data_IF_422792863623
#
_entry.id   IF_422792863623
#
_cell.length_a   1.000
_cell.length_b   1.000
_cell.length_c   1.000
_cell.angle_alpha   90.00
_cell.angle_beta   90.00
_cell.angle_gamma   90.00
#
_symmetry.space_group_name_H-M   'P 1'
#
loop_
_entity.id
_entity.type
_entity.pdbx_description
1 polymer ?
#
# COMPACT_ATOMS: atom_id res chain seq x y z
N UNK A 1 -23.12 -6.12 -11.10
CA UNK A 1 -22.22 -4.92 -10.91
C UNK A 1 -21.48 -4.65 -9.78
N UNK A 2 -20.64 -3.48 -9.31
CA UNK A 2 -20.16 -3.90 -8.23
C UNK A 2 -20.94 -2.73 -6.84
N UNK A 3 -21.04 -2.68 -6.25
CA UNK A 3 -21.89 -2.15 -5.00
C UNK A 3 -21.97 -0.64 -4.92
N UNK A 4 -23.09 -0.39 -4.73
CA UNK A 4 -23.51 1.83 -4.30
C UNK A 4 -22.74 1.07 -3.26
N UNK A 5 -22.56 2.62 -2.65
CA UNK A 5 -21.69 3.00 -1.71
C UNK A 5 -23.22 3.01 -0.48
N UNK A 6 -24.02 2.91 -0.93
CA UNK A 6 -25.18 2.64 0.38
C UNK A 6 -25.68 1.46 0.74
N UNK A 7 -24.68 0.74 0.06
CA UNK A 7 -25.30 -0.64 0.71
C UNK A 7 -23.75 -0.89 1.57
N UNK A 8 -22.46 -0.29 1.55
CA UNK A 8 -22.14 -0.59 2.36
C UNK A 8 -21.94 -0.15 3.99
N UNK A 9 -21.49 -1.27 4.98
CA UNK A 9 -21.92 -1.37 6.56
C UNK A 9 -21.45 -0.87 7.11
N UNK A 10 -21.18 0.78 7.04
CA UNK A 10 -20.16 1.86 7.57
C UNK A 10 -20.36 1.84 8.93
N UNK A 11 -21.64 1.74 9.57
CA UNK A 11 -21.68 1.61 11.26
C UNK A 11 -20.87 0.20 11.72
N UNK A 12 -21.10 -0.85 10.97
CA UNK A 12 -20.02 -2.08 11.09
C UNK A 12 -18.89 -1.85 11.24
N UNK A 13 -18.63 -0.90 9.87
CA UNK A 13 -16.73 -1.19 10.25
C UNK A 13 -16.42 -0.24 10.57
N UNK A 14 -16.99 1.12 11.16
CA UNK A 14 -16.43 1.94 12.16
C UNK A 14 -16.29 1.92 13.39
N UNK A 15 -17.41 0.07 14.02
CA UNK A 15 -17.40 0.00 14.85
C UNK A 15 -16.11 -0.86 15.33
N UNK A 16 -15.89 -1.93 14.04
CA UNK A 16 -14.40 -2.76 14.04
C UNK A 16 -13.45 -1.92 13.86
N UNK A 17 -13.20 -0.54 13.17
CA UNK A 17 -12.42 0.35 13.78
C UNK A 17 -12.16 0.85 15.24
N UNK A 18 -13.33 1.09 15.94
CA UNK A 18 -12.95 1.37 17.38
C UNK A 18 -12.34 0.04 18.39
N UNK A 19 -12.89 -0.57 17.72
CA UNK A 19 -12.53 -1.69 18.58
C UNK A 19 -10.87 -2.62 18.18
N UNK A 20 -10.40 -2.50 17.19
CA UNK A 20 -9.43 -2.55 16.55
C UNK A 20 -9.62 -3.78 15.65
N UNK A 21 -10.65 -4.10 15.23
CA UNK A 21 -11.05 -5.61 14.88
C UNK A 21 -11.19 -4.98 13.62
N UNK A 22 -10.78 -3.79 12.64
CA UNK A 22 -10.59 -3.85 11.20
C UNK A 22 -9.04 -3.20 10.98
N UNK A 23 -8.41 -3.52 9.75
CA UNK A 23 -7.60 -3.38 9.87
C UNK A 23 -7.44 -3.05 8.21
N UNK A 24 -7.37 -1.53 8.17
CA UNK A 24 -7.10 -0.92 6.79
C UNK A 24 -5.94 -1.55 6.08
N UNK A 25 -6.49 -1.51 4.42
CA UNK A 25 -5.28 -1.71 3.60
C UNK A 25 -4.90 -1.18 2.42
N UNK A 26 -3.86 -0.27 2.62
CA UNK A 26 -3.74 1.23 1.76
C UNK A 26 -3.08 0.87 0.52
N UNK A 27 -3.43 1.26 -0.74
CA UNK A 27 -3.03 1.03 -2.26
C UNK A 27 -2.37 2.30 -2.60
N UNK A 28 -2.34 2.91 -3.65
CA UNK A 28 -1.64 3.53 -4.52
C UNK A 28 -2.69 4.82 -4.27
N UNK A 29 -3.83 4.46 -4.78
CA UNK A 29 -5.08 4.99 -4.78
C UNK A 29 -5.52 6.27 -3.44
N UNK A 30 -4.66 5.21 -2.15
CA UNK A 30 -4.98 5.78 -1.20
C UNK A 30 -4.67 7.25 -0.84
N UNK A 31 -3.40 7.58 -1.19
CA UNK A 31 -2.46 8.85 -1.37
C UNK A 31 -3.03 9.60 -2.77
N UNK A 32 -4.23 9.36 -3.16
CA UNK A 32 -5.21 10.59 -3.95
C UNK A 32 -6.09 11.60 -3.18
N UNK A 33 -5.57 12.60 -4.00
CA UNK A 33 -6.32 14.07 -3.49
C UNK A 33 -7.01 14.73 -4.10
N UNK A 34 -8.27 15.46 -3.74
CA UNK A 34 -9.63 16.08 -5.02
C UNK A 34 -8.45 16.66 -6.16
N UNK A 35 -9.04 16.51 -7.04
CA UNK A 35 -8.66 17.53 -8.05
C UNK A 35 -8.28 19.05 -8.15
N UNK A 36 -8.53 19.65 -7.56
CA UNK A 36 -8.39 21.10 -6.69
C UNK A 36 -6.80 21.08 -6.27
N UNK A 37 -6.32 20.05 -5.83
CA UNK A 37 -5.22 20.26 -4.89
C UNK A 37 -4.25 20.21 -5.57
N UNK A 38 -3.27 21.12 -6.13
CA UNK A 38 -2.17 21.34 -6.47
C UNK A 38 -0.88 20.46 -6.47
N UNK A 39 -0.79 20.51 -4.72
CA UNK A 39 0.30 19.76 -4.47
C UNK A 39 -0.50 17.84 -3.57
N UNK A 40 0.07 17.29 -4.95
CA UNK A 40 -0.13 15.62 -4.28
C UNK A 40 0.41 14.52 -4.84
N UNK A 41 0.63 13.62 -4.24
CA UNK A 41 1.67 12.60 -5.15
C UNK A 41 0.98 11.92 -6.20
N UNK A 42 1.81 12.00 -7.04
CA UNK A 42 1.72 11.07 -8.51
C UNK A 42 1.07 9.99 -8.12
N UNK A 43 0.26 9.26 -8.70
CA UNK A 43 -0.73 8.16 -8.94
C UNK A 43 0.28 7.36 -9.64
N UNK A 44 0.16 5.98 -9.29
CA UNK A 44 1.46 4.80 -9.84
C UNK A 44 1.01 5.11 -11.67
N UNK A 45 0.67 5.62 -12.37
CA UNK A 45 0.07 5.40 -13.71
C UNK A 45 0.82 6.88 -13.91
N UNK A 46 0.47 8.12 -13.48
CA UNK A 46 1.07 9.40 -13.53
C UNK A 46 2.86 9.14 -12.97
N UNK A 47 3.09 8.03 -12.21
CA UNK A 47 4.58 8.60 -11.75
C UNK A 47 5.66 7.69 -13.09
N UNK A 48 4.87 6.26 -13.38
CA UNK A 48 5.61 5.48 -14.65
C UNK A 48 5.52 6.50 -15.71
N UNK A 49 4.52 7.46 -16.03
CA UNK A 49 4.47 8.37 -17.42
C UNK A 49 5.83 9.53 -17.13
N UNK A 50 5.81 9.77 -16.14
CA UNK A 50 6.42 10.74 -15.76
C UNK A 50 8.33 9.79 -16.03
N UNK A 51 8.80 9.10 -15.46
CA UNK A 51 9.67 8.25 -15.47
C UNK A 51 10.45 7.63 -17.17
N UNK A 52 9.06 7.43 -17.65
CA UNK A 52 8.96 6.82 -19.16
C UNK A 52 9.61 8.04 -19.73
N UNK A 53 9.24 9.54 -19.36
CA UNK A 53 9.63 10.70 -20.47
C UNK A 53 11.07 10.58 -20.24
N UNK A 54 11.21 10.82 -18.51
CA UNK A 54 12.46 10.97 -17.72
C UNK A 54 13.58 10.38 -18.60
N UNK A 55 13.41 8.73 -18.72
CA UNK A 55 14.70 7.94 -18.92
C UNK A 55 14.71 7.96 -20.46
N UNK A 56 13.75 8.25 -21.05
CA UNK A 56 13.82 8.29 -22.52
C UNK A 56 13.31 6.40 -23.01
N UNK A 57 12.12 6.25 -22.38
CA UNK A 57 11.97 4.84 -21.97
C UNK A 57 11.17 4.79 -23.85
N UNK A 58 11.91 3.59 -24.20
CA UNK A 58 11.31 3.28 -26.29
C UNK A 58 10.15 3.46 -25.92
N UNK A 59 9.25 3.11 -25.71
CA UNK A 59 7.15 3.25 -26.08
C UNK A 59 7.33 4.18 -25.82
N UNK A 60 7.69 5.58 -24.89
CA UNK A 60 7.39 6.70 -25.12
C UNK A 60 7.60 7.81 -26.24
N UNK A 61 8.91 7.18 -27.10
CA UNK A 61 9.10 7.94 -28.22
C UNK A 61 8.21 7.38 -29.45
N UNK A 62 6.92 5.79 -29.22
CA UNK A 62 6.86 6.14 -29.71
C UNK A 62 4.83 6.59 -30.07
N UNK A 63 4.74 6.73 -28.87
CA UNK A 63 3.31 7.75 -28.31
C UNK A 63 3.70 9.22 -28.89
N UNK A 64 5.01 9.91 -28.82
CA UNK A 64 4.91 11.06 -29.57
C UNK A 64 5.61 11.35 -30.90
N UNK A 65 6.22 10.22 -31.56
CA UNK A 65 6.02 10.27 -32.95
C UNK A 65 4.16 9.64 -33.25
N UNK A 66 3.54 9.13 -32.88
CA UNK A 66 1.87 9.07 -33.37
C UNK A 66 1.16 10.24 -33.02
N UNK A 67 1.64 11.09 -32.30
CA UNK A 67 0.72 12.51 -32.05
C UNK A 67 0.17 13.04 -33.35
N UNK A 68 -1.03 13.10 -33.89
CA UNK A 68 -1.86 13.44 -34.51
C UNK A 68 -1.97 12.41 -35.69
N UNK A 69 -1.03 11.46 -35.78
CA UNK A 69 -1.60 10.48 -37.16
C UNK A 69 -3.17 9.87 -36.94
N UNK A 70 -3.66 10.24 -38.25
CA UNK A 70 -5.05 9.37 -38.20
C UNK A 70 -4.81 7.66 -38.51
N UNK A 71 -3.56 7.27 -38.69
CA UNK A 71 -3.26 5.86 -39.39
C UNK A 71 -3.61 5.40 -38.03
N UNK A 72 -4.45 4.39 -38.33
CA UNK A 72 -4.91 2.82 -37.38
C UNK A 72 -3.82 2.23 -37.07
N UNK A 73 -2.78 1.83 -37.62
CA UNK A 73 -1.66 1.17 -37.45
C UNK A 73 -0.78 1.97 -36.56
N UNK A 74 -1.25 3.44 -37.08
CA UNK A 74 -0.06 4.35 -35.75
C UNK A 74 -0.70 4.35 -34.43
N UNK A 75 -2.03 4.38 -34.39
CA UNK A 75 -3.16 4.60 -33.25
C UNK A 75 -2.78 3.40 -32.55
N UNK A 76 -3.01 1.92 -32.77
CA UNK A 76 -2.97 1.00 -32.07
C UNK A 76 -1.73 0.51 -31.50
N UNK A 77 0.13 0.94 -32.36
CA UNK A 77 1.22 1.27 -31.79
C UNK A 77 1.38 1.87 -30.75
N UNK A 78 0.73 2.83 -30.70
CA UNK A 78 0.57 4.32 -29.41
C UNK A 78 -0.07 3.48 -28.49
N UNK A 79 -0.91 3.42 -28.69
CA UNK A 79 -2.42 2.36 -27.16
C UNK A 79 -1.37 1.81 -26.80
N UNK A 80 -0.67 0.61 -27.14
CA UNK A 80 0.50 -0.23 -26.83
C UNK A 80 1.40 0.55 -25.89
N UNK A 81 1.92 1.33 -26.98
CA UNK A 81 2.91 1.68 -26.31
C UNK A 81 2.69 2.58 -24.53
N UNK A 82 1.57 3.47 -24.64
CA UNK A 82 0.83 3.95 -24.05
C UNK A 82 0.61 2.87 -22.45
N UNK A 83 0.02 1.91 -23.07
CA UNK A 83 0.00 0.74 -21.48
C UNK A 83 1.14 0.23 -21.30
N UNK A 84 2.50 0.20 -21.77
CA UNK A 84 3.66 -0.02 -20.94
C UNK A 84 4.32 1.26 -20.45
N UNK A 85 4.01 2.25 -20.75
CA UNK A 85 4.42 3.37 -20.22
C UNK A 85 3.89 3.66 -19.21
N UNK A 86 2.25 3.11 -18.99
CA UNK A 86 1.82 3.23 -17.64
C UNK A 86 2.11 2.23 -16.75
N UNK A 87 2.65 1.06 -17.05
CA UNK A 87 3.16 0.06 -16.39
C UNK A 87 4.26 0.63 -15.48
N UNK A 88 4.42 1.28 -13.79
CA UNK A 88 5.52 1.30 -13.12
C UNK A 88 6.43 0.30 -13.19
N UNK A 89 6.32 -0.95 -13.14
CA UNK A 89 7.22 -1.78 -12.64
C UNK A 89 8.35 -1.98 -14.12
N UNK A 90 7.54 -2.19 -15.09
CA UNK A 90 8.37 -2.15 -16.51
C UNK A 90 9.25 -0.87 -16.85
N UNK A 91 8.83 0.35 -16.72
CA UNK A 91 9.52 1.58 -16.69
C UNK A 91 10.48 1.51 -15.65
N UNK A 92 10.21 1.44 -14.04
CA UNK A 92 11.28 1.03 -13.29
C UNK A 92 12.02 0.20 -13.69
N UNK A 93 12.14 -1.52 -13.99
CA UNK A 93 13.16 -2.29 -14.63
C UNK A 93 13.71 -1.82 -15.46
N UNK A 94 13.27 -1.02 -16.53
CA UNK A 94 13.78 0.03 -17.87
C UNK A 94 15.30 1.08 -16.94
N UNK A 95 14.20 1.69 -15.87
CA UNK A 95 15.28 2.71 -15.42
C UNK A 95 16.51 1.85 -14.71
N UNK A 96 16.23 1.05 -14.26
CA UNK A 96 17.59 0.33 -13.68
C UNK A 96 18.09 -0.72 -14.22
N UNK A 97 17.97 -1.12 -15.10
CA UNK A 97 18.94 -1.89 -16.15
C UNK A 97 19.58 -0.54 -17.29
N UNK A 98 18.60 -0.03 -17.21
CA UNK A 98 19.26 0.74 -18.68
C UNK A 98 20.36 1.84 -18.04
N UNK A 99 20.39 1.83 -17.17
CA UNK A 99 21.97 2.76 -16.05
C UNK A 99 22.39 2.03 -15.01
N UNK A 100 22.13 0.59 -14.74
CA UNK A 100 22.44 0.10 -14.02
C UNK A 100 22.94 0.35 -12.50
N UNK A 101 22.19 1.08 -12.52
CA UNK A 101 22.19 2.14 -11.15
C UNK A 101 20.94 2.20 -10.16
N UNK A 102 20.67 1.64 -9.30
CA UNK A 102 19.38 1.50 -8.07
C UNK A 102 19.33 2.84 -7.57
N UNK A 103 20.67 3.41 -7.48
CA UNK A 103 20.67 4.84 -6.85
C UNK A 103 19.62 5.70 -7.53
N UNK A 104 19.69 5.34 -8.77
CA UNK A 104 19.36 6.62 -9.86
C UNK A 104 17.83 6.55 -9.84
N UNK A 105 17.24 5.27 -9.49
CA UNK A 105 15.73 4.93 -9.46
C UNK A 105 15.52 5.72 -8.41
N UNK A 106 15.79 5.45 -7.08
CA UNK A 106 15.64 6.06 -5.87
C UNK A 106 15.55 7.29 -5.87
N UNK A 107 16.47 7.86 -6.42
CA UNK A 107 16.55 9.35 -6.45
C UNK A 107 15.16 9.89 -7.10
N UNK A 108 15.00 9.14 -8.58
CA UNK A 108 13.83 9.89 -9.05
C UNK A 108 12.67 9.74 -8.72
N UNK A 109 12.55 8.50 -7.72
CA UNK A 109 10.95 8.28 -6.63
C UNK A 109 10.96 9.06 -5.77
N UNK A 110 12.25 9.17 -5.14
CA UNK A 110 12.47 10.09 -4.17
C UNK A 110 11.69 11.86 -4.55
N UNK A 111 12.24 12.35 -5.69
CA UNK A 111 12.04 13.69 -5.93
C UNK A 111 10.57 13.68 -6.26
N UNK A 112 9.66 12.23 -6.91
CA UNK A 112 8.22 12.59 -7.12
C UNK A 112 7.24 12.38 -5.74
N UNK A 113 7.95 11.30 -4.87
CA UNK A 113 7.07 11.25 -3.87
C UNK A 113 7.49 11.48 -2.69
N UNK A 114 8.45 12.41 -2.49
CA UNK A 114 9.21 12.94 -1.04
C UNK A 114 9.85 14.63 -1.18
N UNK A 115 8.54 15.14 -1.86
CA UNK A 115 9.70 16.61 -2.11
C UNK A 115 9.99 17.20 -1.09
N UNK A 116 11.13 17.26 -0.72
CA UNK A 116 11.98 17.45 0.51
C UNK A 116 12.03 18.97 0.57
N UNK A 117 11.28 19.96 -0.31
CA UNK A 117 11.15 21.47 -0.74
C UNK A 117 9.80 21.80 -0.50
N UNK A 118 8.96 20.68 -1.17
CA UNK A 118 7.66 20.88 -0.93
C UNK A 118 7.09 19.43 -0.31
N UNK A 119 7.23 18.95 1.00
CA UNK A 119 6.33 18.10 1.99
C UNK A 119 4.93 18.17 1.27
N UNK A 120 4.49 16.50 0.81
CA UNK A 120 3.36 16.64 0.56
C UNK A 120 2.56 16.01 1.19
N UNK A 121 1.65 16.50 1.48
CA UNK A 121 0.58 16.64 2.55
C UNK A 121 0.08 15.41 2.59
N UNK A 122 -0.62 14.82 3.85
CA UNK A 122 -1.09 13.70 3.55
C UNK A 122 -2.99 14.05 3.78
N UNK A 123 -3.85 13.10 3.20
CA UNK A 123 -5.09 13.31 2.82
C UNK A 123 -6.13 13.25 3.97
N UNK A 124 -7.16 13.14 3.90
CA UNK A 124 -8.34 12.99 4.84
C UNK A 124 -8.41 11.49 5.09
N UNK A 125 -7.75 10.56 4.09
CA UNK A 125 -8.09 9.30 5.13
C UNK A 125 -6.81 9.33 5.80
N UNK A 126 -5.69 9.49 5.66
CA UNK A 126 -4.32 9.35 6.30
C UNK A 126 -4.95 9.92 7.77
N UNK A 127 -5.70 11.20 7.91
CA UNK A 127 -6.19 12.04 9.19
C UNK A 127 -7.06 11.13 9.74
N UNK A 128 -8.20 10.61 9.19
CA UNK A 128 -9.07 9.34 9.75
C UNK A 128 -8.63 8.74 10.47
N UNK A 129 -7.69 7.51 10.29
CA UNK A 129 -7.05 6.62 10.41
C UNK A 129 -6.26 7.11 11.47
N UNK A 130 -5.06 8.17 11.46
CA UNK A 130 -4.36 8.95 12.41
C UNK A 130 -5.01 8.43 13.91
N UNK A 131 -6.63 9.74 13.20
CA UNK A 131 -7.49 9.75 14.85
C UNK A 131 -7.83 8.25 15.66
N UNK A 132 -8.37 7.42 14.03
CA UNK A 132 -8.70 6.18 14.97
C UNK A 132 -7.90 5.53 15.65
N UNK A 133 -6.37 5.58 15.19
CA UNK A 133 -5.53 5.08 15.94
C UNK A 133 -4.75 5.76 17.44
N UNK A 134 -5.64 6.96 17.39
CA UNK A 134 -5.27 8.10 18.51
C UNK A 134 -5.89 7.47 19.69
N UNK A 135 -7.31 6.86 19.16
CA UNK A 135 -8.21 5.86 20.61
C UNK A 135 -8.06 4.58 20.98
N UNK A 136 -7.39 4.15 19.70
CA UNK A 136 -7.29 2.46 19.65
C UNK A 136 -6.37 1.94 18.78
N UNK A 137 -5.01 1.44 19.46
CA UNK A 137 -4.05 0.79 18.55
C UNK A 137 -4.37 0.02 17.71
N UNK A 138 -4.26 -0.04 16.66
CA UNK A 138 -4.75 -0.77 15.11
C UNK A 138 -3.81 -1.26 14.20
N UNK A 139 -3.52 -2.10 13.54
CA UNK A 139 -2.93 -2.54 12.19
C UNK A 139 -2.95 -1.77 11.37
N UNK A 140 -1.72 -0.70 10.18
CA UNK A 140 -2.41 -0.69 9.23
C UNK A 140 -1.36 -1.03 8.17
N UNK A 141 -2.15 -1.28 6.92
CA UNK A 141 -0.81 -2.04 5.98
C UNK A 141 -0.93 -1.04 4.46
N UNK A 142 -0.07 -1.10 4.02
CA UNK A 142 0.39 -0.26 2.93
C UNK A 142 1.24 -0.81 2.06
N UNK A 143 1.29 -0.84 0.48
CA UNK A 143 2.05 -1.16 -0.36
C UNK A 143 2.59 -0.11 -0.80
N UNK A 144 2.30 1.31 -0.20
CA UNK A 144 2.84 2.93 -0.46
C UNK A 144 4.22 2.65 0.08
N UNK A 145 4.84 3.52 -0.95
CA UNK A 145 6.41 3.87 -0.95
C UNK A 145 6.09 5.51 0.30
N UNK A 146 5.37 5.83 0.16
CA UNK A 146 5.21 7.55 0.74
C UNK A 146 5.05 7.17 2.34
N UNK A 147 5.20 8.45 2.80
CA UNK A 147 5.07 8.29 4.04
C UNK A 147 4.38 9.09 4.60
N UNK A 148 3.15 9.39 4.18
CA UNK A 148 1.69 9.86 4.32
C UNK A 148 1.19 9.40 5.49
N UNK A 149 1.17 7.95 5.53
CA UNK A 149 0.55 7.66 6.78
C UNK A 149 1.24 7.97 8.06
N UNK A 150 2.79 7.68 8.20
CA UNK A 150 3.60 8.35 9.03
C UNK A 150 3.46 9.51 9.45
N UNK A 151 3.51 10.45 8.65
CA UNK A 151 2.98 11.80 9.06
C UNK A 151 1.90 12.31 9.54
N UNK A 152 0.76 11.61 9.37
CA UNK A 152 -0.07 12.04 10.22
C UNK A 152 -0.62 11.27 11.43
N UNK A 153 0.67 10.14 11.32
CA UNK A 153 0.41 8.97 13.12
C UNK A 153 1.11 10.11 13.67
N UNK A 154 2.30 10.92 13.23
CA UNK A 154 3.12 12.02 13.83
C UNK A 154 2.90 12.85 13.90
N UNK A 155 1.70 13.30 13.46
CA UNK A 155 1.16 14.87 13.46
C UNK A 155 0.31 14.54 14.85
N UNK A 156 -0.63 14.08 14.63
CA UNK A 156 -1.66 13.27 15.73
C UNK A 156 -1.09 12.77 17.19
N UNK A 157 0.40 12.67 17.10
CA UNK A 157 1.16 11.95 18.20
C UNK A 157 0.31 10.28 18.60
N UNK A 158 0.59 9.89 17.74
CA UNK A 158 0.34 8.63 17.87
C UNK A 158 1.77 7.55 17.73
N UNK A 159 1.77 7.25 18.50
CA UNK A 159 3.12 6.36 18.84
C UNK A 159 2.66 5.15 17.95
N UNK A 160 3.69 4.59 17.30
CA UNK A 160 3.64 3.01 16.22
C UNK A 160 5.01 2.82 16.00
N UNK A 161 4.97 1.50 15.96
CA UNK A 161 5.45 0.25 15.50
C UNK A 161 5.66 0.80 14.31
N UNK A 162 7.44 0.29 13.25
CA UNK A 162 6.93 0.75 11.79
C UNK A 162 7.74 -0.97 11.39
N UNK A 163 7.23 -1.00 10.37
CA UNK A 163 7.77 -2.77 9.60
C UNK A 163 7.49 -2.58 8.39
N UNK A 164 8.89 -3.06 7.61
CA UNK A 164 9.24 -2.66 6.04
C UNK A 164 9.92 -3.89 5.91
N UNK A 165 9.11 -4.40 4.31
CA UNK A 165 10.28 -5.49 4.27
C UNK A 165 11.47 -4.94 3.32
N UNK A 166 12.43 -5.76 3.74
CA UNK A 166 13.81 -5.40 2.60
C UNK A 166 13.80 -6.45 1.78
N UNK A 167 14.25 -6.06 0.95
CA UNK A 167 14.26 -6.89 -0.77
C UNK A 167 15.86 -7.18 -0.36
N UNK A 168 16.44 -8.37 -1.30
CA UNK A 168 17.27 -8.78 -1.81
C UNK A 168 18.26 -8.01 -2.84
N UNK A 169 19.40 -7.52 -2.40
CA UNK A 169 20.08 -6.46 -3.92
C UNK A 169 21.42 -7.54 -4.06
N UNK A 170 21.72 -7.13 -5.37
CA UNK A 170 22.66 -7.79 -5.94
C UNK A 170 24.26 -8.13 -4.80
N UNK A 171 25.13 -9.07 -5.02
CA UNK A 171 25.98 -9.50 -3.78
C UNK A 171 27.15 -7.86 -4.19
N UNK A 172 27.66 -7.34 -3.28
CA UNK A 172 28.54 -6.24 -3.02
C UNK A 172 28.18 -4.86 -2.17
N UNK A 173 26.43 -4.84 -1.52
CA UNK A 173 26.21 -4.30 -0.74
C UNK A 173 26.22 -5.07 0.98
N UNK A 174 26.06 -4.24 1.60
CA UNK A 174 26.14 -5.09 3.53
C UNK A 174 24.32 -4.92 3.44
N UNK A 175 23.65 -5.59 3.23
CA UNK A 175 22.50 -5.38 3.09
C UNK A 175 21.68 -7.16 3.64
N UNK A 176 21.10 -7.06 4.86
CA UNK A 176 20.22 -7.86 5.44
C UNK A 176 19.36 -8.63 4.66
N UNK A 177 19.38 -10.08 4.32
CA UNK A 177 19.15 -10.73 2.72
C UNK A 177 17.55 -11.47 3.24
N UNK A 178 16.51 -10.95 2.92
CA UNK A 178 15.10 -11.40 3.09
C UNK A 178 14.50 -11.30 4.30
N UNK A 179 14.99 -9.85 5.00
CA UNK A 179 14.79 -9.67 6.24
C UNK A 179 13.47 -8.81 6.34
N UNK A 180 12.64 -8.51 7.51
CA UNK A 180 11.59 -7.69 7.90
C UNK A 180 12.59 -6.28 8.79
N UNK A 181 12.30 -5.44 8.21
CA UNK A 181 13.17 -4.06 8.89
C UNK A 181 11.93 -3.65 10.19
N UNK A 182 12.33 -3.48 11.30
CA UNK A 182 11.67 -2.95 12.36
C UNK A 182 12.40 -1.69 13.08
N UNK A 183 11.41 -0.61 13.00
CA UNK A 183 11.56 0.40 14.38
C UNK A 183 10.90 0.31 14.94
N UNK A 184 10.87 0.07 16.57
CA UNK A 184 9.76 0.61 17.30
C UNK A 184 9.80 2.01 17.88
N UNK A 185 8.57 2.43 18.25
CA UNK A 185 7.79 4.01 18.65
C UNK A 185 8.95 4.19 19.73
N UNK A 186 9.41 5.63 18.91
CA UNK A 186 10.49 6.27 19.67
C UNK A 186 11.29 6.27 19.30
N UNK A 187 12.00 5.28 18.23
CA UNK A 187 13.21 4.84 17.39
C UNK A 187 13.43 5.84 16.45
N UNK A 188 14.63 5.84 15.82
CA UNK A 188 14.90 6.36 14.67
C UNK A 188 15.42 5.70 13.69
N UNK A 189 15.95 4.41 13.71
CA UNK A 189 16.82 3.14 12.97
C UNK A 189 15.82 2.53 12.54
N UNK A 190 15.36 1.80 11.62
CA UNK A 190 15.49 0.56 10.82
C UNK A 190 16.52 -0.23 11.21
N UNK A 191 16.04 -1.71 12.03
CA UNK A 191 16.47 -2.67 12.54
C UNK A 191 16.52 -3.74 11.67
N UNK A 192 17.59 -4.66 10.98
CA UNK A 192 16.63 -6.02 10.55
C UNK A 192 16.04 -6.66 11.88
N UNK A 193 15.14 -7.76 11.39
CA UNK A 193 14.27 -8.43 12.75
C UNK A 193 15.16 -9.74 12.63
N UNK A 194 16.26 -10.54 13.46
CA UNK A 194 16.40 -11.61 13.43
C UNK A 194 15.68 -12.21 14.54
N UNK A 195 15.71 -13.53 14.14
CA UNK A 195 15.27 -15.03 14.60
C UNK A 195 13.46 -14.68 14.89
N UNK A 196 13.35 -16.14 15.72
CA UNK A 196 11.81 -15.61 16.35
C UNK A 196 11.51 -14.64 17.56
N UNK A 197 11.53 -13.43 17.33
CA UNK A 197 10.67 -12.46 18.31
C UNK A 197 9.06 -12.17 18.23
N UNK A 198 8.75 -12.05 19.12
CA UNK A 198 7.46 -11.56 19.06
C UNK A 198 7.68 -10.04 19.08
N UNK A 199 7.67 -9.51 17.69
CA UNK A 199 7.59 -8.24 17.51
C UNK A 199 6.58 -7.44 17.78
N UNK A 200 5.29 -7.83 17.77
CA UNK A 200 4.39 -6.98 18.06
C UNK A 200 3.92 -6.84 19.38
N UNK A 201 3.40 -5.63 20.30
CA UNK A 201 3.20 -5.15 21.69
C UNK A 201 1.87 -5.44 21.60
N UNK A 202 1.31 -7.12 22.08
CA UNK A 202 0.04 -7.37 21.94
C UNK A 202 -0.59 -7.52 23.49
N UNK A 203 -1.58 -7.52 23.93
CA UNK A 203 -2.23 -8.43 24.95
C UNK A 203 -3.41 -9.70 24.53
N UNK A 204 -2.68 -10.22 25.26
CA UNK A 204 -3.95 -11.39 24.97
C UNK A 204 -5.31 -11.79 25.95
N UNK A 205 -6.41 -11.63 25.66
CA UNK A 205 -7.53 -11.12 26.84
C UNK A 205 -8.43 -12.84 27.08
N UNK A 206 -8.81 -12.65 28.31
CA UNK A 206 -9.06 -13.97 29.13
C UNK A 206 -10.12 -14.87 27.98
N UNK A 207 -10.27 -14.09 26.81
CA UNK A 207 -11.01 -15.46 25.69
C UNK A 207 -10.08 -15.66 24.78
N UNK A 208 -8.54 -15.43 24.94
CA UNK A 208 -7.66 -15.58 24.09
C UNK A 208 -7.51 -14.72 22.44
N UNK A 209 -8.55 -13.14 22.70
CA UNK A 209 -8.34 -12.58 21.37
C UNK A 209 -7.29 -11.56 21.76
N UNK A 210 -5.98 -11.93 20.52
CA UNK A 210 -5.61 -10.45 20.43
C UNK A 210 -5.66 -9.19 20.16
N UNK A 211 -5.02 -8.66 21.04
CA UNK A 211 -4.78 -6.98 21.04
C UNK A 211 -3.94 -6.02 20.82
N UNK A 212 -4.00 -5.46 19.92
CA UNK A 212 -2.31 -4.00 20.07
C UNK A 212 -2.37 -3.27 21.11
N UNK A 213 -1.12 -3.09 21.81
CA UNK A 213 -0.88 -2.36 22.66
C UNK A 213 -0.23 -1.09 21.96
N UNK A 214 0.19 -1.22 21.34
CA UNK A 214 0.63 0.01 19.87
C UNK A 214 0.68 -0.25 18.59
N UNK A 215 0.10 1.04 17.80
CA UNK A 215 0.00 1.22 16.70
C UNK A 215 0.73 0.87 15.67
N UNK A 216 0.69 -0.40 14.66
CA UNK A 216 1.19 -1.04 13.57
C UNK A 216 1.22 -0.39 12.58
N UNK A 217 2.56 0.12 11.88
CA UNK A 217 2.20 0.36 10.41
C UNK A 217 3.00 -0.37 9.45
N UNK A 218 2.66 -1.16 8.90
CA UNK A 218 3.58 -2.49 7.98
C UNK A 218 3.36 -1.84 6.72
N UNK A 219 4.42 -1.77 5.75
CA UNK A 219 5.20 -1.73 4.49
C UNK A 219 5.04 -2.38 3.57
N UNK A 220 4.73 -3.53 3.02
CA UNK A 220 4.63 -4.85 2.43
C UNK A 220 5.89 -4.51 1.51
N UNK A 221 5.91 -3.37 0.54
CA UNK A 221 6.65 -3.38 -0.66
C UNK A 221 7.94 -1.96 -0.16
N UNK A 222 7.84 -2.24 1.42
CA UNK A 222 9.01 -1.03 1.11
C UNK A 222 8.83 0.06 1.62
N UNK A 223 9.98 1.17 1.58
CA UNK A 223 9.73 2.46 1.77
C UNK A 223 10.79 3.21 1.01
N UNK A 224 10.46 4.21 0.72
CA UNK A 224 11.60 5.14 0.35
C UNK A 224 11.85 6.01 1.65
N UNK A 225 13.40 5.45 2.41
CA UNK A 225 13.75 6.78 3.51
C UNK A 225 14.03 7.79 3.41
N UNK A 226 13.57 9.08 4.16
CA UNK A 226 13.50 10.30 4.13
C UNK A 226 14.79 10.61 5.10
N UNK A 227 15.56 10.30 5.88
CA UNK A 227 16.22 10.53 6.50
C UNK A 227 18.12 9.97 6.42
N UNK A 228 17.49 8.34 5.50
CA UNK A 228 18.99 7.44 5.14
C UNK A 228 18.44 7.33 4.05
N UNK A 229 19.37 7.81 3.30
CA UNK A 229 19.14 6.24 1.67
C UNK A 229 19.63 4.92 1.93
N UNK A 230 19.89 4.49 3.42
CA UNK A 230 20.88 3.23 3.68
C UNK A 230 19.60 2.43 3.56
N UNK A 231 18.55 2.73 4.34
CA UNK A 231 17.29 2.29 4.50
C UNK A 231 16.27 2.03 3.47
N UNK A 232 16.94 2.54 2.24
CA UNK A 232 15.97 2.82 1.24
C UNK A 232 15.42 1.03 0.61
N UNK A 233 14.58 0.53 0.59
CA UNK A 233 14.10 -0.85 0.03
C UNK A 233 12.57 -0.68 -0.28
N UNK A 234 12.47 -1.16 -1.74
CA UNK A 234 11.15 -1.05 -2.25
C UNK A 234 11.38 -1.72 -2.93
N UNK A 235 9.74 -2.58 -3.82
CA UNK A 235 9.46 -3.47 -4.52
C UNK A 235 8.89 -2.88 -5.54
N UNK A 236 9.45 -2.61 -6.89
CA UNK A 236 9.14 -1.32 -7.97
C UNK A 236 8.99 -2.21 -9.22
N UNK A 237 10.59 -3.02 -9.41
CA UNK A 237 10.55 -3.50 -10.50
C UNK A 237 10.73 -4.70 -10.50
N UNK A 238 10.53 -5.60 -11.91
CA UNK A 238 10.04 -6.93 -12.83
C UNK A 238 10.74 -7.98 -11.05
N UNK A 239 12.36 -7.47 -11.20
CA UNK A 239 13.03 -8.93 -10.38
C UNK A 239 12.70 -8.76 -8.75
N UNK A 240 12.32 -7.20 -8.77
CA UNK A 240 11.78 -7.06 -7.05
C UNK A 240 10.69 -8.24 -7.14
N UNK A 241 9.67 -7.94 -7.14
CA UNK A 241 8.37 -8.69 -7.25
C UNK A 241 8.76 -9.97 -7.33
N UNK A 242 9.44 -11.06 -8.42
CA UNK A 242 9.68 -12.03 -7.96
C UNK A 242 10.46 -12.70 -7.20
N UNK A 243 11.31 -11.52 -6.84
CA UNK A 243 12.30 -12.06 -5.22
C UNK A 243 11.26 -12.21 -3.92
N UNK A 244 10.36 -10.59 -4.27
CA UNK A 244 8.91 -10.74 -3.15
C UNK A 244 8.58 -12.10 -3.03
N UNK A 245 7.86 -12.31 -4.51
CA UNK A 245 6.53 -13.17 -4.08
C UNK A 245 7.81 -14.85 -4.03
N UNK A 246 8.97 -14.99 -4.54
CA UNK A 246 9.59 -16.24 -4.47
C UNK A 246 9.83 -16.51 -2.85
N UNK A 247 10.37 -15.02 -1.88
CA UNK A 247 9.72 -15.31 -0.48
C UNK A 247 8.39 -15.55 0.50
N UNK A 248 7.32 -15.09 -0.10
CA UNK A 248 6.80 -15.40 0.45
C UNK A 248 6.34 -16.94 0.39
N UNK A 249 6.63 -17.42 -0.41
CA UNK A 249 6.97 -19.40 -1.17
C UNK A 249 7.77 -20.44 -0.10
N UNK A 250 8.78 -19.81 0.32
CA UNK A 250 9.92 -19.96 1.03
C UNK A 250 9.47 -19.86 2.67
N UNK A 251 9.24 -20.80 3.97
CA UNK A 251 9.18 -20.86 5.03
C UNK A 251 9.40 -19.75 5.77
N UNK A 252 10.27 -18.69 5.12
CA UNK A 252 11.09 -17.57 6.12
C UNK A 252 9.70 -16.53 5.39
N UNK A 253 8.92 -16.47 6.20
CA UNK A 253 7.39 -15.44 5.97
C UNK A 253 7.82 -13.98 6.15
N UNK A 254 7.78 -13.37 4.58
CA UNK A 254 7.40 -11.64 4.78
C UNK A 254 7.25 -11.23 5.90
N UNK A 255 5.84 -11.46 6.06
CA UNK A 255 5.29 -10.91 6.72
C UNK A 255 5.26 -12.01 8.47
N UNK A 256 5.45 -11.08 9.88
CA UNK A 256 5.64 -11.54 10.78
C UNK A 256 5.00 -12.22 11.62
N UNK A 257 4.82 -13.35 12.13
CA UNK A 257 3.76 -14.63 12.74
C UNK A 257 2.58 -13.63 13.20
N UNK A 258 2.96 -12.88 13.83
CA UNK A 258 1.67 -11.74 14.91
C UNK A 258 0.77 -11.45 14.30
N UNK A 259 1.49 -10.45 13.03
CA UNK A 259 0.62 -9.69 11.74
C UNK A 259 -0.06 -10.75 11.46
N UNK A 260 0.13 -11.79 10.99
CA UNK A 260 -0.15 -12.73 9.93
C UNK A 260 -1.45 -13.20 10.72
N UNK A 261 -0.90 -13.59 12.04
CA UNK A 261 -2.15 -14.05 13.31
C UNK A 261 -3.71 -13.15 12.79
N UNK A 262 -2.86 -11.86 13.08
CA UNK A 262 -4.28 -10.47 13.02
C UNK A 262 -5.10 -10.47 12.08
N UNK A 263 -4.13 -10.80 10.74
CA UNK A 263 -4.91 -10.48 9.60
C UNK A 263 -5.89 -11.64 9.58
N UNK A 264 -5.47 -12.76 9.76
CA UNK A 264 -6.78 -13.80 9.90
C UNK A 264 -7.65 -13.78 10.27
N UNK A 265 -7.68 -13.28 11.68
CA UNK A 265 -9.08 -12.67 12.34
C UNK A 265 -9.61 -11.48 12.44
N UNK A 266 -9.40 -10.66 11.87
CA UNK A 266 -9.46 -9.40 11.35
C UNK A 266 -10.76 -9.01 10.41
N UNK A 267 -11.20 -8.08 10.08
CA UNK A 267 -11.90 -7.22 9.20
C UNK A 267 -10.84 -6.34 7.98
N UNK A 268 -10.41 -6.97 6.71
CA UNK A 268 -9.40 -6.47 5.98
C UNK A 268 -10.57 -5.34 5.11
N UNK A 269 -10.27 -3.94 5.05
CA UNK A 269 -10.71 -3.15 4.47
C UNK A 269 -9.74 -2.62 3.57
N UNK A 270 -9.38 -2.93 2.32
CA UNK A 270 -8.92 -2.55 0.85
C UNK A 270 -8.96 -1.08 0.39
N UNK A 271 -8.41 0.04 0.05
CA UNK A 271 -8.99 1.59 0.16
C UNK A 271 -7.51 1.78 -1.24
N UNK A 272 -8.36 2.61 -1.79
CA UNK A 272 -7.54 2.38 -3.51
C UNK A 272 -6.49 1.74 -3.65
N UNK A 273 -6.56 0.54 -4.09
CA UNK A 273 -6.25 -0.74 -4.97
C UNK A 273 -6.42 -0.48 -6.43
N UNK A 274 -5.74 -0.73 -7.30
CA UNK A 274 -6.20 -0.83 -8.41
C UNK A 274 -6.47 -2.53 -8.07
N UNK A 275 -7.30 -3.25 -8.30
CA UNK A 275 -7.40 -4.55 -8.12
C UNK A 275 -7.04 -5.03 -9.16
N UNK A 276 -6.20 -4.28 -10.60
CA UNK A 276 -5.64 -5.20 -11.69
C UNK A 276 -4.50 -5.43 -11.29
N UNK A 277 -4.18 -4.94 -10.16
CA UNK A 277 -2.51 -5.17 -9.91
C UNK A 277 -2.32 -7.30 -9.87
N UNK A 278 -1.06 -7.81 -10.96
CA UNK A 278 -1.32 -8.90 -10.42
C UNK A 278 -0.65 -9.39 -9.30
N UNK A 279 0.54 -9.15 -8.83
CA UNK A 279 1.18 -8.96 -7.59
C UNK A 279 0.29 -9.05 -6.50
N UNK A 280 -0.48 -7.77 -5.99
CA UNK A 280 -1.65 -7.57 -4.95
C UNK A 280 -2.75 -8.97 -5.05
N UNK A 281 -2.97 -9.70 -5.93
CA UNK A 281 -3.72 -10.61 -6.43
C UNK A 281 -3.24 -12.04 -5.69
N UNK A 282 -1.79 -12.31 -6.16
CA UNK A 282 -0.98 -12.96 -5.75
C UNK A 282 -1.01 -12.72 -4.09
N UNK A 283 -0.85 -11.91 -3.79
CA UNK A 283 -0.52 -11.34 -2.08
C UNK A 283 -1.78 -11.99 -1.60
N UNK A 284 -3.15 -11.60 -2.38
CA UNK A 284 -4.58 -11.76 -1.42
C UNK A 284 -4.55 -13.00 -1.21
N UNK A 285 -4.99 -13.95 -2.40
CA UNK A 285 -4.53 -15.25 -2.44
C UNK A 285 -4.07 -16.16 -1.31
N UNK A 286 -3.20 -15.66 -1.06
CA UNK A 286 -2.16 -16.10 -0.16
C UNK A 286 -2.92 -15.05 1.20
N UNK A 287 -3.09 -14.71 1.45
CA UNK A 287 -3.87 -13.90 2.67
C UNK A 287 -5.32 -14.90 3.29
N UNK A 288 -5.87 -14.72 1.69
CA UNK A 288 -7.12 -15.41 1.68
C UNK A 288 -7.01 -17.11 2.59
N UNK A 289 -6.18 -17.56 1.63
CA UNK A 289 -5.95 -18.89 2.07
C UNK A 289 -5.82 -19.22 3.62
N UNK A 290 -5.18 -18.45 4.37
CA UNK A 290 -4.84 -18.25 5.23
C UNK A 290 -6.26 -18.32 6.52
N UNK A 291 -6.79 -17.49 5.81
CA UNK A 291 -7.99 -16.90 7.03
C UNK A 291 -8.76 -17.76 7.01
N UNK A 292 -9.91 -17.56 8.25
CA UNK A 292 -10.92 -18.34 8.42
C UNK A 292 -12.27 -17.80 7.63
N UNK A 293 -13.17 -18.67 6.52
CA UNK A 293 -13.86 -18.13 5.80
C UNK A 293 -15.11 -17.53 6.31
N UNK A 294 -15.58 -17.23 7.60
CA UNK A 294 -16.46 -16.95 8.35
C UNK A 294 -16.22 -14.97 8.15
N UNK A 295 -15.31 -14.23 8.16
CA UNK A 295 -14.69 -13.07 7.72
C UNK A 295 -14.66 -12.54 6.66
N UNK A 296 -15.66 -11.79 6.56
CA UNK A 296 -15.66 -11.22 5.52
C UNK A 296 -14.78 -9.67 5.28
N UNK A 297 -14.17 -9.54 3.99
CA UNK A 297 -13.40 -8.24 4.06
C UNK A 297 -14.01 -7.52 3.04
N UNK A 298 -13.64 -6.31 2.46
CA UNK A 298 -14.35 -4.90 1.94
C UNK A 298 -12.98 -4.34 0.99
N UNK A 299 -13.40 -3.97 -0.50
CA UNK A 299 -12.75 -3.17 -1.20
C UNK A 299 -13.88 -2.20 -1.70
N UNK A 300 -12.90 -0.67 -1.42
CA UNK A 300 -13.57 0.48 -2.16
C UNK A 300 -12.19 0.74 -2.98
N UNK A 301 -12.70 0.62 -4.66
CA UNK A 301 -12.00 0.55 -5.54
C UNK A 301 -12.69 1.20 -6.78
N UNK A 302 -11.84 2.75 -7.60
CA UNK A 302 -12.69 3.38 -8.72
C UNK A 302 -12.62 2.47 -9.86
N UNK A 303 -13.80 2.73 -10.51
CA UNK A 303 -14.55 2.23 -11.78
C UNK A 303 -13.83 0.91 -11.52
N UNK A 304 -14.25 -0.17 -11.35
CA UNK A 304 -14.14 -1.63 -11.19
C UNK A 304 -15.37 -2.13 -11.75
N UNK A 305 -14.66 -3.56 -13.20
CA UNK A 305 -15.94 -3.64 -14.05
C UNK A 305 -16.23 -4.88 -13.10
N UNK A 306 -17.07 -5.63 -13.90
CA UNK A 306 -18.21 -6.87 -13.12
C UNK A 306 -17.39 -8.12 -12.93
N UNK A 307 -16.39 -8.14 -13.62
CA UNK A 307 -15.55 -9.55 -14.29
C UNK A 307 -14.33 -9.37 -12.97
N UNK A 308 -14.39 -8.65 -12.85
CA UNK A 308 -13.13 -7.90 -11.51
C UNK A 308 -13.84 -7.99 -10.14
N UNK A 309 -14.82 -7.72 -10.14
CA UNK A 309 -15.56 -7.68 -8.93
C UNK A 309 -16.03 -9.03 -8.41
N UNK A 310 -16.25 -9.55 -9.35
CA UNK A 310 -16.53 -11.69 -8.88
C UNK A 310 -15.72 -12.23 -9.19
N UNK A 311 -14.19 -12.05 -9.42
CA UNK A 311 -12.87 -12.27 -8.92
C UNK A 311 -12.56 -12.04 -7.37
N UNK A 312 -12.78 -10.77 -6.91
CA UNK A 312 -12.70 -10.69 -5.46
C UNK A 312 -14.06 -11.25 -4.56
N UNK A 313 -15.30 -10.90 -5.33
CA UNK A 313 -16.37 -11.79 -4.36
C UNK A 313 -15.87 -13.83 -3.66
N UNK A 314 -15.56 -13.89 -4.65
CA UNK A 314 -15.08 -15.89 -4.66
C UNK A 314 -13.43 -15.82 -3.47
N UNK A 315 -13.03 -14.68 -3.12
CA UNK A 315 -12.24 -14.43 -2.18
C UNK A 315 -12.68 -13.84 -0.81
N UNK A 316 -14.05 -13.93 -1.26
CA UNK A 316 -14.63 -13.36 0.34
C UNK A 316 -14.48 -11.80 0.83
N UNK A 317 -14.11 -10.92 -0.46
CA UNK A 317 -14.01 -9.19 -0.54
C UNK A 317 -15.22 -9.11 -1.45
N UNK A 318 -15.84 -8.04 -0.43
CA UNK A 318 -17.13 -7.63 -1.13
C UNK A 318 -16.42 -5.97 -1.88
N UNK A 319 -16.27 -6.05 -3.19
CA UNK A 319 -15.93 -4.65 -3.72
C UNK A 319 -17.47 -3.70 -3.90
N UNK A 320 -16.88 -2.34 -3.63
CA UNK A 320 -17.42 -1.20 -4.13
C UNK A 320 -17.41 -0.31 -4.97
N UNK A 321 -18.13 0.22 -5.81
CA UNK A 321 -17.25 1.21 -6.79
C UNK A 321 -17.47 2.92 -6.67
N UNK A 322 -16.24 3.21 -5.80
CA UNK A 322 -16.56 4.73 -5.45
C UNK A 322 -15.05 5.30 -5.18
N UNK A 323 -15.39 6.77 -5.04
CA UNK A 323 -13.98 7.26 -4.95
C UNK A 323 -13.48 7.94 -3.63
N UNK A 324 -12.50 7.07 -3.27
CA UNK A 324 -12.09 7.66 -1.69
C UNK A 324 -12.59 8.93 -1.08
N UNK A 325 -12.74 9.96 -2.16
CA UNK A 325 -12.90 11.13 -1.77
C UNK A 325 -14.49 11.13 -1.12
N UNK A 326 -14.92 10.36 -1.59
CA UNK A 326 -16.67 10.26 -1.52
C UNK A 326 -16.91 9.38 -0.05
N UNK A 327 -16.23 8.29 -0.36
CA UNK A 327 -16.06 7.36 0.57
C UNK A 327 -15.50 7.85 2.28
N UNK A 328 -14.75 8.20 1.99
CA UNK A 328 -13.75 8.68 3.63
C UNK A 328 -14.56 9.90 4.60
N UNK A 329 -15.15 10.84 3.95
CA UNK A 329 -16.91 11.87 4.74
C UNK A 329 -17.81 10.39 5.17
N UNK A 330 -17.87 9.76 4.04
CA UNK A 330 -19.20 9.17 4.96
C UNK A 330 -19.04 8.01 5.97
N UNK A 331 -17.22 7.15 5.78
CA UNK A 331 -16.83 6.48 7.05
C UNK A 331 -16.57 7.43 8.03
N UNK A 332 -15.68 8.68 8.27
CA UNK A 332 -15.59 9.58 9.43
C UNK A 332 -17.00 9.80 9.82
N UNK A 333 -17.89 10.29 9.37
CA UNK A 333 -19.33 10.09 9.74
C UNK A 333 -19.75 9.09 10.91
N UNK A 334 -20.15 8.01 10.22
CA UNK A 334 -20.27 6.81 10.72
C UNK A 334 -19.36 6.58 12.19
N UNK A 335 -17.74 6.76 12.24
CA UNK A 335 -17.14 6.71 13.11
C UNK A 335 -17.17 7.90 13.90
N UNK A 336 -17.91 8.77 13.86
CA UNK A 336 -18.11 10.35 14.78
C UNK A 336 -19.32 9.41 15.79
N UNK A 337 -20.56 8.83 14.75
CA UNK A 337 -21.44 9.30 15.45
C UNK A 337 -22.01 7.59 16.50
N UNK A 338 -20.80 6.73 16.07
CA UNK A 338 -20.69 5.31 16.59
C UNK A 338 -19.98 5.40 18.40
N UNK A 339 -21.05 5.03 19.64
CA UNK A 339 -20.94 4.99 20.34
C UNK A 339 -19.68 4.55 21.29
N UNK A 340 -18.70 5.18 21.84
CA UNK A 340 -17.60 4.62 22.65
C UNK A 340 -17.80 3.67 23.71
N UNK A 341 -17.90 2.09 23.53
CA UNK A 341 -18.74 1.55 24.59
C UNK A 341 -17.25 1.38 25.75
N UNK A 342 -17.92 2.56 26.72
CA UNK A 342 -17.27 2.38 28.08
C UNK A 342 -17.62 0.89 28.71
N UNK A 343 -15.96 -0.55 28.27
CA UNK A 343 -16.12 -1.24 29.22
C UNK A 343 -15.44 -1.53 30.98
#
# INVERSE_FOLDING_TARGET
MAESLDEFPFDWIAADLREGNCIPFLGAGASAFPKDIDAKPPSARTLALELARESRYPPYQIIRDASGSNDLTVQQRSLRAQLACENLMLVSSWVEHGTGDRPRLSRKLLAHLANEQQPLPYNSLHDLLARVARQKPMAIITTNYDDLAELALVERGVPFDLFVVAIDRPAGEPRVQGATLFRPAGQNDLKPVTGEQELLDVEIDAGGEVRLRRTVLFKIHGHIGRTSRADDTFVITEEDYVSFLGRMGSGNSVIPADLANLMQSRTLVFLGYGLRDWNFRVLLDRLTKMRRQAIRSYAIAYDIDLAESRLWDQRNVKVFSADLNEFVPLLDAAWAQTPTVSR
#
